data_IF_113573751105
#
_entry.id   IF_113573751105
#
_cell.length_a   1.000
_cell.length_b   1.000
_cell.length_c   1.000
_cell.angle_alpha   90.00
_cell.angle_beta   90.00
_cell.angle_gamma   90.00
#
_symmetry.space_group_name_H-M   'P 1'
#
loop_
_entity.id
_entity.type
_entity.pdbx_description
1 polymer ?
#
# COMPACT_ATOMS: atom_id res chain seq x y z
N UNK A 1 18.08 -18.51 -25.56
CA UNK A 1 17.35 -19.42 -24.76
C UNK A 1 16.89 -18.15 -23.41
N UNK A 2 16.13 -17.89 -23.21
CA UNK A 2 15.57 -17.08 -22.35
C UNK A 2 15.47 -17.11 -20.62
N UNK A 3 16.09 -16.42 -19.58
CA UNK A 3 16.21 -16.78 -18.26
C UNK A 3 15.13 -16.90 -17.60
N UNK A 4 14.99 -17.72 -16.71
CA UNK A 4 14.19 -18.19 -15.65
C UNK A 4 13.19 -16.66 -15.08
N UNK A 5 14.24 -15.87 -15.07
CA UNK A 5 13.35 -14.06 -14.55
C UNK A 5 12.89 -13.59 -15.67
N UNK A 6 13.27 -13.65 -16.88
CA UNK A 6 12.46 -13.74 -18.08
C UNK A 6 11.24 -14.38 -18.38
N UNK A 7 11.04 -14.93 -18.07
CA UNK A 7 10.30 -16.43 -18.41
C UNK A 7 9.09 -15.88 -17.46
N UNK A 8 9.27 -15.46 -16.34
CA UNK A 8 8.17 -15.33 -15.07
C UNK A 8 7.81 -13.86 -15.33
N UNK A 9 8.81 -12.89 -16.35
CA UNK A 9 8.08 -11.37 -16.62
C UNK A 9 7.33 -11.82 -17.71
N UNK A 10 7.68 -12.28 -18.64
CA UNK A 10 6.35 -12.70 -20.00
C UNK A 10 5.18 -13.56 -19.11
N UNK A 11 5.32 -14.49 -18.40
CA UNK A 11 3.92 -15.21 -18.09
C UNK A 11 3.03 -13.82 -16.61
N UNK A 12 3.61 -13.15 -15.96
CA UNK A 12 2.99 -12.07 -15.39
C UNK A 12 2.19 -10.66 -16.24
N UNK A 13 3.19 -10.79 -17.31
CA UNK A 13 2.46 -9.36 -18.41
C UNK A 13 1.44 -10.16 -19.23
N UNK A 14 1.93 -11.50 -19.42
CA UNK A 14 0.45 -12.34 -19.76
C UNK A 14 -0.83 -12.43 -19.37
N UNK A 15 -0.25 -12.62 -17.89
CA UNK A 15 -1.54 -13.24 -17.23
C UNK A 15 -2.24 -11.80 -16.98
N UNK A 16 -1.79 -10.28 -16.86
CA UNK A 16 -2.37 -8.79 -16.65
C UNK A 16 -3.23 -8.86 -17.91
N UNK A 17 -2.77 -9.06 -19.22
CA UNK A 17 -2.83 -9.22 -20.54
C UNK A 17 -4.56 -9.89 -20.55
N UNK A 18 -4.52 -10.75 -20.08
CA UNK A 18 -5.71 -12.16 -19.67
C UNK A 18 -6.71 -11.51 -19.04
N UNK A 19 -5.83 -10.89 -17.64
CA UNK A 19 -7.48 -10.20 -17.01
C UNK A 19 -7.95 -9.07 -17.24
N UNK A 20 -7.17 -8.09 -18.30
CA UNK A 20 -7.69 -7.07 -18.91
C UNK A 20 -8.58 -7.83 -20.08
N UNK A 21 -8.35 -8.68 -21.22
CA UNK A 21 -9.15 -9.27 -22.09
C UNK A 21 -10.36 -10.20 -22.00
N UNK A 22 -11.63 -9.43 -21.37
CA UNK A 22 -12.59 -10.14 -21.59
C UNK A 22 -13.21 -11.08 -21.85
N UNK A 23 -12.27 -11.89 -23.00
CA UNK A 23 -12.61 -12.41 -24.00
C UNK A 23 -12.23 -13.56 -24.71
N UNK A 24 -11.01 -14.52 -23.74
CA UNK A 24 -10.83 -15.52 -24.31
C UNK A 24 -11.72 -16.71 -23.70
N UNK A 25 -11.42 -17.71 -24.84
CA UNK A 25 -12.53 -18.70 -24.46
C UNK A 25 -11.80 -19.67 -23.86
N UNK A 26 -11.85 -20.89 -23.19
CA UNK A 26 -11.69 -22.55 -22.48
C UNK A 26 -10.80 -22.67 -23.66
N UNK A 27 -10.93 -22.96 -24.69
CA UNK A 27 -10.05 -23.18 -25.75
C UNK A 27 -8.94 -22.49 -26.02
N UNK A 28 -9.20 -21.38 -26.24
CA UNK A 28 -7.88 -20.15 -26.70
C UNK A 28 -6.79 -20.52 -25.92
N UNK A 29 -7.48 -20.46 -24.05
CA UNK A 29 -6.56 -20.70 -23.05
C UNK A 29 -5.93 -22.41 -23.03
N UNK A 30 -6.51 -23.30 -23.32
CA UNK A 30 -6.00 -24.56 -23.24
C UNK A 30 -5.38 -24.88 -24.21
N UNK A 31 -5.11 -24.32 -25.50
CA UNK A 31 -3.84 -24.60 -26.88
C UNK A 31 -2.46 -24.01 -26.62
N UNK A 32 -2.73 -22.61 -26.04
CA UNK A 32 -1.63 -22.16 -25.34
C UNK A 32 -0.88 -22.59 -24.00
N UNK A 33 -1.11 -23.64 -23.67
CA UNK A 33 -1.47 -23.85 -22.17
C UNK A 33 -0.38 -25.31 -22.45
N UNK A 34 1.00 -25.34 -23.00
CA UNK A 34 1.65 -26.71 -23.08
C UNK A 34 2.98 -26.48 -22.35
N UNK A 35 2.89 -25.79 -21.19
CA UNK A 35 3.49 -25.73 -20.33
C UNK A 35 3.66 -25.99 -18.62
N UNK A 36 2.81 -26.93 -18.37
CA UNK A 36 1.82 -27.41 -17.35
C UNK A 36 2.71 -26.98 -16.02
N UNK A 37 3.86 -27.53 -15.91
CA UNK A 37 4.35 -27.62 -14.41
C UNK A 37 4.76 -26.57 -13.83
N UNK A 38 5.21 -25.25 -14.44
CA UNK A 38 5.63 -23.73 -13.94
C UNK A 38 3.91 -23.68 -13.53
N UNK A 39 3.24 -23.39 -14.16
CA UNK A 39 2.18 -22.26 -13.85
C UNK A 39 1.42 -23.35 -12.76
N UNK A 40 1.13 -24.89 -12.43
CA UNK A 40 0.24 -25.13 -11.36
C UNK A 40 1.55 -24.80 -10.08
N UNK A 41 2.94 -24.53 -10.18
CA UNK A 41 3.39 -24.17 -9.34
C UNK A 41 2.89 -22.58 -8.81
N UNK A 42 2.97 -22.16 -10.07
CA UNK A 42 3.01 -20.79 -9.89
C UNK A 42 1.11 -20.09 -9.11
N UNK A 43 0.44 -20.89 -10.13
CA UNK A 43 -0.83 -20.54 -9.03
C UNK A 43 -1.11 -21.01 -7.90
N UNK A 44 0.09 -21.98 -7.48
CA UNK A 44 -0.24 -22.46 -5.84
C UNK A 44 0.39 -20.99 -5.32
N UNK A 45 1.26 -20.71 -5.24
CA UNK A 45 2.28 -19.83 -4.99
C UNK A 45 1.61 -18.71 -5.01
N UNK A 46 0.53 -18.01 -5.95
CA UNK A 46 0.01 -16.85 -5.91
C UNK A 46 -1.41 -16.80 -4.96
N UNK A 47 -2.20 -18.25 -5.61
CA UNK A 47 -3.56 -18.08 -4.91
C UNK A 47 -3.00 -18.81 -3.17
N UNK A 48 -2.52 -19.31 -2.67
CA UNK A 48 -2.12 -19.03 -1.18
C UNK A 48 -1.69 -17.54 -0.60
N UNK A 49 -1.59 -16.76 -1.37
CA UNK A 49 -1.80 -15.57 -1.29
C UNK A 49 -2.20 -14.13 -1.21
N UNK A 50 -2.48 -13.97 -2.71
CA UNK A 50 -2.32 -12.95 -3.71
C UNK A 50 -3.17 -11.83 -3.36
N UNK A 51 -4.58 -11.98 -2.57
CA UNK A 51 -5.34 -10.74 -2.67
C UNK A 51 -4.88 -9.63 -1.71
N UNK A 52 -4.60 -10.18 -0.19
CA UNK A 52 -4.10 -9.12 0.19
C UNK A 52 -2.79 -9.25 0.54
N UNK A 53 -2.09 -9.77 -0.02
CA UNK A 53 -0.45 -9.16 -1.03
C UNK A 53 -0.65 -8.15 -1.97
N UNK A 54 -1.19 -8.67 -2.76
CA UNK A 54 -1.63 -7.61 -4.03
C UNK A 54 -2.41 -6.25 -3.31
N UNK A 55 -3.28 -6.74 -2.66
CA UNK A 55 -3.33 -4.83 -2.13
C UNK A 55 -2.36 -4.53 -1.34
N UNK A 56 -1.56 -5.05 -0.56
CA UNK A 56 -0.52 -4.50 0.17
C UNK A 56 0.55 -3.95 -0.50
N UNK A 57 0.96 -5.31 -1.46
CA UNK A 57 2.17 -5.04 -2.66
C UNK A 57 1.69 -3.27 -3.83
N UNK A 58 0.51 -3.11 -3.93
CA UNK A 58 0.16 -2.36 -4.75
C UNK A 58 0.63 -1.07 -3.99
N UNK A 59 -0.23 -1.14 -2.72
CA UNK A 59 -0.25 -0.10 -1.80
C UNK A 59 1.49 0.38 -1.18
N UNK A 60 2.23 -0.74 -1.45
CA UNK A 60 3.95 -0.34 -1.34
C UNK A 60 4.30 0.22 -2.84
N UNK A 61 4.14 -0.66 -3.72
CA UNK A 61 4.47 -0.06 -5.17
C UNK A 61 4.20 1.36 -5.44
N UNK A 62 3.02 1.14 -4.75
CA UNK A 62 2.33 3.31 -4.84
C UNK A 62 3.03 4.14 -4.06
N UNK A 63 3.88 3.17 -2.81
CA UNK A 63 4.63 4.37 -1.67
C UNK A 63 6.12 4.36 -1.88
N UNK A 64 6.79 3.38 -2.94
CA UNK A 64 8.34 3.31 -3.12
C UNK A 64 8.82 2.77 -2.35
N UNK A 65 8.51 1.24 -1.41
CA UNK A 65 8.93 0.79 0.15
C UNK A 65 10.02 -0.67 -0.68
N UNK A 66 10.82 -1.43 -0.12
CA UNK A 66 11.41 -2.43 -0.49
C UNK A 66 10.55 -3.85 0.22
N UNK A 67 10.20 -4.73 -0.31
CA UNK A 67 9.53 -5.93 0.32
C UNK A 67 10.53 -6.87 0.64
N UNK A 68 10.35 -8.20 2.09
CA UNK A 68 11.17 -9.41 2.01
C UNK A 68 9.99 -9.74 3.17
N UNK A 69 8.67 -10.98 3.16
CA UNK A 69 8.26 -11.68 3.84
C UNK A 69 7.80 -12.92 3.18
N UNK A 70 8.21 -13.88 4.32
CA UNK A 70 7.83 -15.37 3.69
C UNK A 70 6.63 -16.15 3.73
N UNK A 71 5.90 -16.70 3.09
CA UNK A 71 4.65 -17.42 3.49
C UNK A 71 4.12 -18.43 4.79
N UNK A 72 3.25 -18.71 5.64
CA UNK A 72 3.51 -19.83 6.81
C UNK A 72 3.51 -21.32 5.62
N UNK A 73 4.16 -21.90 6.48
CA UNK A 73 4.72 -23.44 6.28
C UNK A 73 4.14 -24.58 5.82
N UNK A 74 2.66 -24.34 6.68
CA UNK A 74 2.06 -26.21 6.78
C UNK A 74 1.26 -26.09 5.54
N UNK A 75 0.85 -24.98 4.57
CA UNK A 75 -0.22 -25.03 3.33
C UNK A 75 0.66 -25.46 2.31
N UNK A 76 2.03 -24.64 2.15
CA UNK A 76 2.70 -24.86 1.13
C UNK A 76 3.66 -26.05 0.72
N UNK A 77 3.70 -26.85 2.00
CA UNK A 77 4.31 -28.17 2.29
C UNK A 77 3.50 -29.03 1.83
N UNK A 78 2.25 -29.12 2.30
CA UNK A 78 0.89 -30.10 1.77
C UNK A 78 0.70 -30.07 0.49
N UNK A 79 0.91 -28.66 -0.46
CA UNK A 79 1.04 -28.89 -2.08
C UNK A 79 2.30 -28.92 -2.62
N UNK A 80 3.58 -29.12 -1.45
CA UNK A 80 4.90 -29.34 -2.77
C UNK A 80 4.55 -31.16 -2.58
N UNK A 81 4.10 -31.55 -1.41
CA UNK A 81 4.22 -32.86 -0.85
C UNK A 81 3.04 -33.49 -2.47
N UNK A 82 2.06 -33.38 -2.54
CA UNK A 82 0.88 -33.47 -3.65
C UNK A 82 1.36 -33.58 -4.79
N UNK A 83 2.36 -32.54 -5.03
CA UNK A 83 2.75 -32.16 -6.79
C UNK A 83 4.33 -32.81 -6.53
N UNK A 84 4.69 -33.08 -5.90
CA UNK A 84 5.85 -34.33 -5.98
C UNK A 84 5.80 -35.91 -6.21
N UNK A 85 4.24 -36.29 -6.65
CA UNK A 85 3.78 -37.71 -6.89
C UNK A 85 3.35 -37.56 -8.31
N UNK A 86 3.05 -35.92 -8.89
CA UNK A 86 2.14 -36.06 -9.97
C UNK A 86 3.49 -36.11 -11.32
N UNK A 87 3.26 -36.96 -12.36
CA UNK A 87 3.90 -37.02 -13.50
C UNK A 87 3.29 -36.15 -14.74
N UNK A 88 4.28 -35.41 -15.26
CA UNK A 88 3.54 -34.53 -16.37
C UNK A 88 2.96 -35.53 -17.49
N UNK A 89 1.81 -34.52 -17.79
CA UNK A 89 0.95 -34.94 -19.37
C UNK A 89 0.09 -35.87 -19.07
N UNK A 90 -0.02 -36.28 -17.54
CA UNK A 90 -1.54 -36.59 -16.77
C UNK A 90 -2.71 -35.83 -16.00
N UNK A 91 -3.82 -36.16 -16.66
CA UNK A 91 -4.80 -35.38 -16.26
C UNK A 91 -4.84 -35.24 -14.84
N UNK A 92 -4.47 -33.99 -14.34
CA UNK A 92 -4.70 -34.16 -12.48
C UNK A 92 -6.43 -34.84 -12.17
N UNK A 93 -6.05 -35.26 -10.76
CA UNK A 93 -6.85 -36.62 -10.36
C UNK A 93 -7.75 -35.45 -10.27
N UNK A 94 -8.98 -36.12 -10.38
CA UNK A 94 -10.51 -35.42 -9.69
C UNK A 94 -10.57 -35.00 -8.46
N UNK A 95 -9.87 -35.67 -7.88
CA UNK A 95 -9.82 -35.06 -6.02
C UNK A 95 -9.17 -33.98 -6.27
N UNK A 96 -8.11 -33.73 -7.11
CA UNK A 96 -7.20 -32.70 -7.06
C UNK A 96 -7.92 -31.27 -7.27
N UNK A 97 -8.30 -31.56 -8.36
CA UNK A 97 -9.16 -30.69 -8.87
C UNK A 97 -10.69 -30.10 -7.52
N UNK A 98 -11.17 -30.65 -7.27
CA UNK A 98 -12.21 -31.03 -6.38
C UNK A 98 -11.67 -30.17 -5.17
N UNK A 99 -10.47 -30.61 -5.00
CA UNK A 99 -9.96 -29.82 -3.69
C UNK A 99 -9.68 -28.28 -3.72
N UNK A 100 -8.91 -27.85 -5.27
CA UNK A 100 -8.64 -26.38 -5.79
C UNK A 100 -9.91 -26.00 -5.48
N UNK A 101 -11.07 -26.86 -6.43
CA UNK A 101 -12.34 -25.55 -6.00
C UNK A 101 -12.57 -25.28 -4.88
N UNK A 102 -12.46 -26.38 -4.00
CA UNK A 102 -12.78 -26.23 -2.62
C UNK A 102 -12.33 -25.22 -1.76
N UNK A 103 -10.96 -25.00 -1.93
CA UNK A 103 -9.90 -24.10 -1.25
C UNK A 103 -10.45 -22.87 -2.35
N UNK A 104 -10.68 -22.48 -3.49
CA UNK A 104 -11.01 -21.95 -4.22
C UNK A 104 -12.81 -20.87 -3.08
N UNK A 105 -13.60 -21.81 -2.80
CA UNK A 105 -15.23 -21.43 -2.33
C UNK A 105 -14.90 -21.01 -1.83
N UNK A 106 -14.18 -21.64 -0.59
CA UNK A 106 -13.88 -21.70 0.73
C UNK A 106 -13.11 -20.17 0.75
N UNK A 107 -11.92 -19.77 0.16
CA UNK A 107 -11.39 -18.22 -0.02
C UNK A 107 -11.89 -17.28 -0.61
N UNK A 108 -13.23 -17.69 -1.60
CA UNK A 108 -14.14 -16.79 -2.24
C UNK A 108 -15.19 -16.08 -0.62
N UNK A 109 -15.37 -17.17 0.02
CA UNK A 109 -16.35 -17.14 1.13
C UNK A 109 -15.42 -16.18 2.32
N UNK A 110 -14.11 -16.58 2.52
CA UNK A 110 -13.58 -15.92 3.47
C UNK A 110 -13.05 -14.74 3.08
N UNK A 111 -12.60 -14.83 1.64
CA UNK A 111 -11.81 -13.23 1.47
C UNK A 111 -13.56 -12.04 1.48
N UNK A 112 -14.66 -12.35 1.07
CA UNK A 112 -15.71 -12.29 1.21
C UNK A 112 -15.96 -11.31 2.30
N UNK A 113 -15.68 -12.07 3.73
CA UNK A 113 -16.44 -11.93 5.23
C UNK A 113 -15.13 -11.32 5.56
N UNK A 114 -13.65 -11.51 4.89
CA UNK A 114 -12.71 -10.82 5.40
C UNK A 114 -12.34 -9.52 4.83
N UNK A 115 -12.64 -9.67 3.53
CA UNK A 115 -12.33 -7.77 3.41
C UNK A 115 -14.03 -7.40 4.05
N UNK A 116 -15.29 -8.04 4.52
CA UNK A 116 -16.48 -7.31 4.96
C UNK A 116 -16.21 -8.10 6.49
N UNK A 117 -15.51 -7.57 6.80
CA UNK A 117 -16.10 -7.97 8.74
C UNK A 117 -16.68 -6.75 8.68
N UNK A 118 -18.06 -6.81 9.73
CA UNK A 118 -19.10 -6.30 9.87
C UNK A 118 -18.18 -5.36 10.45
N UNK A 119 -17.33 -4.34 10.43
CA UNK A 119 -17.12 -2.84 10.87
C UNK A 119 -18.26 -1.96 11.50
N UNK A 120 -19.04 -3.01 12.47
CA UNK A 120 -21.00 -2.69 12.79
C UNK A 120 -20.48 -1.16 13.67
N UNK A 121 -20.25 0.33 12.37
CA UNK A 121 -21.56 1.01 12.63
C UNK A 121 -21.90 1.35 13.86
N UNK A 122 -20.99 1.44 15.22
CA UNK A 122 -21.17 2.60 15.32
C UNK A 122 -19.91 3.46 15.23
N UNK A 123 -20.83 4.28 14.06
CA UNK A 123 -20.19 5.58 13.39
C UNK A 123 -19.68 6.21 14.62
N UNK A 124 -18.67 5.94 15.53
CA UNK A 124 -17.91 6.89 16.67
C UNK A 124 -17.38 8.01 15.96
N UNK A 125 -18.27 9.13 16.58
CA UNK A 125 -17.87 10.13 15.44
C UNK A 125 -16.02 10.38 15.97
N UNK A 126 -15.09 10.15 14.90
CA UNK A 126 -13.69 10.46 14.84
C UNK A 126 -13.59 11.54 15.48
N UNK A 127 -12.91 11.72 16.90
CA UNK A 127 -12.80 12.71 17.65
C UNK A 127 -11.45 13.01 16.87
N UNK A 128 -11.24 14.86 17.15
CA UNK A 128 -9.59 15.54 16.61
C UNK A 128 -8.80 14.61 17.65
N UNK A 129 -9.07 13.72 18.75
CA UNK A 129 -8.24 13.43 19.53
C UNK A 129 -7.59 11.95 18.82
N UNK A 130 -8.48 11.09 18.37
CA UNK A 130 -8.62 9.93 17.16
C UNK A 130 -7.50 10.44 15.97
N UNK A 131 -7.53 11.49 15.94
CA UNK A 131 -6.87 11.62 14.44
C UNK A 131 -5.49 12.33 15.00
N UNK A 132 -5.59 13.17 15.81
CA UNK A 132 -4.22 13.06 17.04
C UNK A 132 -3.36 11.59 16.88
N UNK A 133 -3.88 10.70 17.42
CA UNK A 133 -3.50 9.85 17.89
C UNK A 133 -2.88 8.72 16.67
N UNK A 134 -3.88 9.03 16.07
CA UNK A 134 -3.88 7.91 14.78
C UNK A 134 -2.16 8.47 13.73
N UNK A 135 -2.36 10.18 13.59
CA UNK A 135 -1.07 10.43 12.86
C UNK A 135 0.23 10.41 13.78
N UNK A 136 0.34 10.56 14.88
CA UNK A 136 1.45 10.58 15.40
C UNK A 136 1.91 8.92 15.61
N UNK A 137 0.48 7.45 15.97
CA UNK A 137 1.08 6.27 15.78
C UNK A 137 1.79 6.01 14.08
N UNK A 138 0.99 6.45 13.03
CA UNK A 138 1.54 6.30 11.81
C UNK A 138 2.82 7.12 12.04
N UNK A 139 3.37 8.13 12.28
CA UNK A 139 4.75 8.98 12.25
C UNK A 139 5.68 8.22 12.96
N UNK A 140 5.37 7.48 13.56
CA UNK A 140 6.05 6.61 14.69
C UNK A 140 7.35 6.13 14.16
N UNK A 141 7.05 5.46 12.71
CA UNK A 141 7.93 4.19 11.80
C UNK A 141 8.00 5.48 10.96
N UNK A 142 8.08 6.84 10.35
CA UNK A 142 8.05 7.33 9.06
C UNK A 142 9.55 8.44 9.43
N UNK A 143 9.83 8.46 8.68
CA UNK A 143 11.18 9.75 8.61
C UNK A 143 10.97 10.65 9.34
N UNK A 144 11.81 11.49 10.08
CA UNK A 144 11.92 12.46 10.69
C UNK A 144 11.65 13.52 10.04
N UNK A 145 11.38 13.95 9.03
CA UNK A 145 10.66 15.16 8.66
C UNK A 145 9.48 15.37 7.95
N UNK A 146 9.08 13.91 7.94
CA UNK A 146 7.51 13.32 7.91
C UNK A 146 7.37 13.79 9.37
N UNK A 147 7.76 13.42 10.79
CA UNK A 147 7.18 13.88 11.39
C UNK A 147 7.23 15.14 12.61
N UNK A 148 8.05 15.56 11.98
CA UNK A 148 8.45 16.89 11.97
C UNK A 148 7.03 18.14 11.32
N UNK A 149 6.44 17.46 10.33
CA UNK A 149 5.41 18.29 9.46
C UNK A 149 4.17 17.93 10.18
N UNK A 150 4.04 16.71 10.81
CA UNK A 150 2.72 16.43 11.74
C UNK A 150 2.16 16.55 12.85
N UNK A 151 3.91 17.06 13.81
CA UNK A 151 3.65 17.66 14.50
C UNK A 151 3.48 19.24 14.64
N UNK A 152 4.41 19.69 13.70
CA UNK A 152 3.87 21.53 13.04
C UNK A 152 2.79 21.54 13.19
N UNK A 153 1.50 20.61 12.41
CA UNK A 153 0.51 21.23 12.07
C UNK A 153 -0.47 20.52 13.49
N UNK A 154 -0.23 19.58 14.12
CA UNK A 154 -0.65 19.21 15.56
C UNK A 154 -0.43 20.57 16.49
N UNK A 155 0.36 21.27 16.45
CA UNK A 155 0.97 22.06 17.39
C UNK A 155 0.57 23.55 16.89
N UNK A 156 0.15 23.73 15.70
CA UNK A 156 0.04 24.95 15.12
C UNK A 156 -1.76 25.30 15.67
N UNK A 157 -1.65 26.53 16.71
CA UNK A 157 -2.90 27.24 17.31
C UNK A 157 -3.78 25.45 17.92
N UNK A 158 -3.69 24.59 18.83
CA UNK A 158 -3.74 23.69 19.54
C UNK A 158 -4.37 23.02 18.33
N UNK A 159 -3.95 22.77 17.30
CA UNK A 159 -4.10 22.01 16.20
C UNK A 159 -5.52 22.55 14.86
N UNK A 160 -5.29 23.49 14.89
CA UNK A 160 -6.43 24.23 14.35
C UNK A 160 -6.79 23.27 13.45
N UNK A 161 -6.03 23.35 12.42
CA UNK A 161 -6.25 22.26 10.90
C UNK A 161 -6.40 20.87 11.00
N UNK A 162 -6.96 20.26 12.18
CA UNK A 162 -7.51 19.00 12.30
C UNK A 162 -8.84 19.20 12.79
N UNK A 163 -9.34 20.58 13.23
CA UNK A 163 -10.83 21.33 13.84
C UNK A 163 -11.42 21.31 12.25
N UNK A 164 -10.62 22.09 11.66
CA UNK A 164 -10.81 22.34 10.28
C UNK A 164 -11.78 21.40 9.16
N UNK A 165 -13.10 20.91 8.80
CA UNK A 165 -13.23 19.89 8.36
C UNK A 165 -13.11 19.99 6.77
N UNK A 166 -13.21 21.17 6.25
CA UNK A 166 -12.55 21.19 4.75
C UNK A 166 -10.91 20.26 4.64
N UNK A 167 -10.54 20.60 5.37
CA UNK A 167 -8.67 20.04 5.61
C UNK A 167 -8.90 18.62 5.68
N UNK A 168 -9.48 18.24 6.94
CA UNK A 168 -9.79 17.21 7.10
C UNK A 168 -10.38 16.19 6.46
N UNK A 169 -11.21 16.51 5.81
CA UNK A 169 -12.06 15.87 4.24
C UNK A 169 -11.25 15.48 3.08
N UNK A 170 -10.40 17.18 3.48
CA UNK A 170 -9.59 16.84 1.94
C UNK A 170 -7.98 16.21 1.96
N UNK A 171 -7.30 16.01 3.18
CA UNK A 171 -6.40 16.09 3.55
C UNK A 171 -5.90 14.73 4.32
N UNK A 172 -6.66 14.29 4.95
CA UNK A 172 -6.57 13.47 6.08
C UNK A 172 -7.27 12.02 5.63
N UNK A 173 -6.52 10.99 5.37
CA UNK A 173 -6.70 9.53 4.99
C UNK A 173 -6.60 8.70 5.94
N UNK A 174 -7.61 7.90 5.82
CA UNK A 174 -7.50 6.63 6.84
C UNK A 174 -7.10 5.16 6.06
N UNK A 175 -6.29 4.66 6.40
CA UNK A 175 -5.87 2.98 6.20
C UNK A 175 -5.73 1.86 7.39
N UNK A 176 -6.91 1.26 7.22
CA UNK A 176 -7.39 0.56 8.09
C UNK A 176 -7.20 1.72 9.63
N UNK A 177 -7.06 1.03 10.66
CA UNK A 177 -6.76 1.80 12.01
C UNK A 177 -6.10 3.42 12.08
N UNK A 178 -5.00 3.54 10.91
CA UNK A 178 -4.24 4.49 11.04
C UNK A 178 -4.89 6.12 9.73
N UNK A 179 -4.33 6.99 10.38
CA UNK A 179 -4.38 8.21 10.03
C UNK A 179 -3.62 8.70 9.66
N UNK A 180 -3.37 9.32 8.09
CA UNK A 180 -2.21 9.90 7.52
C UNK A 180 -2.79 11.12 6.56
N UNK A 181 -1.70 12.28 6.69
CA UNK A 181 -1.78 13.22 5.15
C UNK A 181 -1.10 12.84 4.22
N UNK A 182 -2.52 13.30 3.45
CA UNK A 182 -1.83 13.37 2.13
C UNK A 182 -1.09 14.63 1.36
N UNK A 183 0.17 14.64 1.63
CA UNK A 183 1.38 15.85 1.69
C UNK A 183 1.59 16.01 0.27
N UNK A 184 1.69 15.18 -0.71
CA UNK A 184 1.77 15.18 -1.64
C UNK A 184 0.28 16.30 -2.35
N UNK A 185 -0.48 15.45 -1.95
CA UNK A 185 -1.92 16.46 -2.47
C UNK A 185 -2.09 17.95 -1.84
N UNK A 186 -1.43 17.44 -0.94
CA UNK A 186 -1.59 19.29 0.34
C UNK A 186 -1.06 20.53 -0.74
N UNK A 187 0.74 19.79 -1.47
CA UNK A 187 1.52 20.93 -2.19
C UNK A 187 0.86 21.19 -3.23
N UNK A 188 0.09 20.09 -4.17
CA UNK A 188 -0.40 20.14 -5.67
C UNK A 188 -1.53 21.22 -5.03
N UNK A 189 -2.64 21.19 -3.96
CA UNK A 189 -3.75 22.23 -4.13
C UNK A 189 -3.09 23.88 -3.71
N UNK A 190 -1.67 23.85 -2.83
CA UNK A 190 -1.45 25.14 -2.18
C UNK A 190 -0.37 24.86 -3.41
N UNK A 191 0.01 25.25 -4.55
CA UNK A 191 0.26 25.68 -5.63
C UNK A 191 -0.79 25.45 -6.84
N UNK A 192 -1.94 25.08 -6.44
CA UNK A 192 -2.80 26.23 -7.73
C UNK A 192 -3.59 26.71 -7.31
N UNK A 193 -3.46 27.33 -5.62
CA UNK A 193 -3.98 27.97 -4.61
C UNK A 193 -5.26 27.67 -4.41
N UNK A 194 -5.40 26.59 -4.15
CA UNK A 194 -6.71 25.69 -4.41
C UNK A 194 -7.22 25.08 -2.52
N UNK A 195 -5.92 25.59 -1.87
CA UNK A 195 -5.64 24.77 -0.52
C UNK A 195 -7.08 25.57 0.29
N UNK A 196 -6.74 24.99 1.29
CA UNK A 196 -7.44 25.48 2.39
C UNK A 196 -8.13 26.97 2.92
N UNK A 197 -9.35 27.28 3.24
CA UNK A 197 -9.05 28.65 3.16
C UNK A 197 -8.27 29.83 4.36
N UNK A 198 -7.09 29.66 4.01
CA UNK A 198 -6.12 30.28 4.85
C UNK A 198 -5.76 31.46 5.02
N UNK A 199 -5.44 32.52 6.26
CA UNK A 199 -4.66 33.88 5.74
C UNK A 199 -3.21 33.22 5.17
N UNK A 200 -2.82 34.18 4.62
CA UNK A 200 -1.16 34.02 4.26
C UNK A 200 -0.40 33.45 5.14
N UNK A 201 -0.39 33.74 6.31
CA UNK A 201 0.79 32.97 7.72
C UNK A 201 0.28 31.91 7.61
N UNK A 202 -1.03 31.57 7.87
CA UNK A 202 -1.52 29.83 7.74
C UNK A 202 -0.99 29.15 6.79
N UNK A 203 -0.82 30.14 5.93
CA UNK A 203 -0.85 29.10 4.18
C UNK A 203 0.67 28.79 4.25
N UNK A 204 1.54 29.88 4.73
CA UNK A 204 3.03 29.43 5.09
C UNK A 204 3.20 28.50 5.61
N UNK A 205 2.64 28.34 6.76
CA UNK A 205 2.44 26.73 7.58
C UNK A 205 2.57 25.75 6.98
N UNK A 206 1.31 25.62 6.38
CA UNK A 206 0.59 25.05 5.43
C UNK A 206 1.75 24.16 4.34
N UNK A 207 2.63 25.06 3.50
CA UNK A 207 3.73 25.34 2.72
C UNK A 207 5.05 24.56 3.60
N UNK A 208 5.21 24.92 4.30
CA UNK A 208 6.61 24.67 4.71
C UNK A 208 5.84 23.06 5.43
N UNK A 209 4.71 23.08 6.03
CA UNK A 209 4.83 21.24 6.60
C UNK A 209 4.55 20.82 4.97
N UNK A 210 4.11 20.85 4.30
CA UNK A 210 4.09 20.13 3.13
C UNK A 210 5.39 19.68 2.39
N UNK A 211 6.25 20.69 2.66
CA UNK A 211 7.69 20.85 1.69
C UNK A 211 8.51 20.01 3.23
N UNK A 212 8.42 20.14 3.84
CA UNK A 212 8.80 19.50 5.17
C UNK A 212 8.73 18.12 4.87
N UNK A 213 7.35 17.13 4.44
CA UNK A 213 6.90 16.02 4.31
C UNK A 213 7.03 15.73 2.79
N UNK A 214 7.57 16.50 2.35
CA UNK A 214 7.76 15.60 0.94
C UNK A 214 9.20 15.89 0.44
N UNK A 215 9.86 15.77 1.72
CA UNK A 215 11.68 16.37 1.35
C UNK A 215 12.05 17.00 0.07
N UNK A 216 11.14 18.40 0.23
CA UNK A 216 11.38 18.96 -1.13
C UNK A 216 12.94 19.50 -1.04
N UNK A 217 13.49 19.87 0.16
CA UNK A 217 14.43 20.35 0.51
C UNK A 217 16.12 19.54 0.39
N UNK A 218 15.79 18.19 0.32
CA UNK A 218 16.30 16.51 0.57
C UNK A 218 17.13 17.37 1.95
N UNK A 219 16.55 17.39 3.19
CA UNK A 219 17.13 17.55 4.56
C UNK A 219 16.96 15.85 4.91
N UNK A 220 16.32 15.03 4.65
CA UNK A 220 16.81 13.92 4.74
C UNK A 220 18.13 13.48 4.31
N UNK A 221 19.02 13.68 3.47
CA UNK A 221 19.78 13.74 2.95
C UNK A 221 21.19 14.73 3.01
N UNK A 222 20.83 15.55 3.86
CA UNK A 222 21.78 16.38 4.50
C UNK A 222 22.99 15.97 5.63
N UNK A 223 24.38 15.96 5.23
CA UNK A 223 25.21 15.54 6.36
C UNK A 223 24.82 17.11 7.62
N UNK A 224 25.41 16.16 9.03
CA UNK A 224 24.99 16.86 10.12
C UNK A 224 25.35 17.93 10.01
N UNK A 225 26.30 18.78 9.49
CA UNK A 225 27.20 19.83 9.68
C UNK A 225 26.16 21.20 9.09
N UNK A 226 25.78 20.55 7.52
CA UNK A 226 24.70 21.30 6.82
C UNK A 226 23.25 21.28 7.82
N UNK A 227 23.38 20.44 8.20
CA UNK A 227 21.51 20.31 9.12
C UNK A 227 21.67 21.34 10.45
N UNK A 228 23.06 21.70 10.96
CA UNK A 228 23.36 22.34 11.80
C UNK A 228 23.71 23.92 11.46
N UNK A 229 23.80 23.95 10.05
CA UNK A 229 23.88 25.39 9.80
C UNK A 229 22.77 26.20 9.45
N UNK A 230 21.55 25.08 8.81
CA UNK A 230 20.42 25.61 8.37
C UNK A 230 19.44 25.72 9.43
N UNK A 231 19.85 24.80 11.20
CA UNK A 231 19.47 25.16 12.13
C UNK A 231 19.48 26.97 12.26
N UNK A 232 20.92 27.22 12.73
CA UNK A 232 21.31 28.18 12.74
C UNK A 232 20.83 29.32 12.38
N UNK A 233 21.01 28.87 10.82
CA UNK A 233 19.96 30.35 10.03
C UNK A 233 18.90 30.58 10.41
N UNK A 234 17.87 29.44 10.23
CA UNK A 234 16.48 29.72 11.21
C UNK A 234 16.55 30.34 12.10
N UNK A 235 16.81 29.89 13.46
CA UNK A 235 17.32 30.25 14.55
C UNK A 235 17.42 32.17 14.56
N UNK A 236 18.68 32.43 13.49
CA UNK A 236 18.46 34.34 13.51
C UNK A 236 17.60 34.51 12.74
N UNK A 237 17.15 33.89 11.96
CA UNK A 237 15.81 34.75 10.90
C UNK A 237 14.54 34.90 11.88
N UNK A 238 14.33 34.39 13.00
CA UNK A 238 13.14 34.77 13.97
C UNK A 238 13.37 34.78 15.38
N UNK A 239 14.70 35.40 15.55
CA UNK A 239 14.86 36.43 16.58
C UNK A 239 14.12 37.46 16.40
#
# INVERSE_FOLDING_TARGET
MSTPEERGREVVDWMVRLVHSKTLTADEVAAQMDHTEDLALLVARFTVGSEARLCRARQRAVLGLPGHESAPPSLAEELAEAMSHHTPGTPLAPELVQALAEVRDQWSSAGASACEEPYTAERRRVSIDDIIVGLRTWTHNHDPHVRAAVELLITHDDGMWLRRREFVETFVKTSGPEFYIAFSALADALAAGEGPGASETETGILRLAADLANDRWRISRMGDETVHLVRVAIATATE
#
